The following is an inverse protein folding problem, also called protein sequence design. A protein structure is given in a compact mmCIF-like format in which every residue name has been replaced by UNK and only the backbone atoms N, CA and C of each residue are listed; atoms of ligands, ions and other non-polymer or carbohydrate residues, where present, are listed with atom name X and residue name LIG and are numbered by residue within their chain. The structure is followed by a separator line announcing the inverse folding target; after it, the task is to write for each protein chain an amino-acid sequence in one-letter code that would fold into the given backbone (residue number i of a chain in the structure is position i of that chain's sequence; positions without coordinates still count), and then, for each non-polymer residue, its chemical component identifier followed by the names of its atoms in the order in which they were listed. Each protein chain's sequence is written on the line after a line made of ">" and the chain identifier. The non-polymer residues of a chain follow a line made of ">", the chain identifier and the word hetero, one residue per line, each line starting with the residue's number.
data_IF_237756476032
#
_entry.id   IF_237756476032
#
_cell.length_a   1.000
_cell.length_b   1.000
_cell.length_c   1.000
_cell.angle_alpha   90.00
_cell.angle_beta   90.00
_cell.angle_gamma   90.00
#
_symmetry.space_group_name_H-M   'P 1'
#
loop_
_entity.id
_entity.type
_entity.pdbx_description
1 polymer ?
#
# COMPACT_ATOMS: atom_id res chain seq x y z
N UNK A 1 5.04 14.27 -12.64
CA UNK A 1 4.65 12.83 -12.31
C UNK A 1 5.86 12.37 -11.24
N UNK A 2 5.66 12.06 -9.79
CA UNK A 2 6.54 11.65 -8.66
C UNK A 2 7.28 10.44 -9.35
N UNK A 3 8.60 10.04 -9.49
CA UNK A 3 9.03 9.04 -9.78
C UNK A 3 9.81 7.88 -8.61
N UNK A 4 8.70 8.28 -7.38
CA UNK A 4 9.18 7.67 -6.26
C UNK A 4 8.77 5.96 -6.00
N UNK A 5 7.70 5.18 -7.45
CA UNK A 5 7.70 4.25 -7.50
C UNK A 5 8.69 3.61 -8.21
N UNK A 6 8.88 4.38 -9.15
CA UNK A 6 10.44 4.00 -10.09
C UNK A 6 10.95 3.16 -9.78
N UNK A 7 11.57 1.64 -10.78
CA UNK A 7 12.42 0.89 -10.00
C UNK A 7 12.10 -0.14 -9.10
N UNK A 8 10.26 0.09 -8.48
CA UNK A 8 9.98 -0.60 -7.72
C UNK A 8 9.33 -1.81 -7.91
N UNK A 9 9.48 -3.08 -7.97
CA UNK A 9 7.92 -3.70 -7.89
C UNK A 9 7.21 -4.25 -8.02
N UNK A 10 5.99 -3.64 -8.41
CA UNK A 10 4.86 -3.38 -7.80
C UNK A 10 3.67 -4.59 -7.83
N UNK A 11 3.36 -5.27 -6.73
CA UNK A 11 2.96 -6.67 -6.37
C UNK A 11 1.01 -6.57 -6.40
N UNK A 12 0.95 -5.44 -6.34
CA UNK A 12 -0.88 -4.88 -6.26
C UNK A 12 -1.46 -3.66 -6.11
N UNK A 13 -2.55 -3.25 -6.10
CA UNK A 13 -2.88 -2.21 -6.47
C UNK A 13 -3.89 -1.89 -5.46
N UNK A 14 -4.96 -1.05 -4.63
CA UNK A 14 -6.10 -1.01 -4.20
C UNK A 14 -6.53 0.24 -4.13
N UNK A 15 -8.05 0.89 -4.53
CA UNK A 15 -8.63 2.13 -4.43
C UNK A 15 -9.63 2.16 -3.48
N UNK A 16 -9.76 2.93 -2.17
CA UNK A 16 -10.50 3.27 -1.28
C UNK A 16 -11.33 4.01 -2.19
N UNK A 17 -12.64 3.45 -2.28
CA UNK A 17 -14.12 3.47 -2.56
C UNK A 17 -14.80 4.28 -1.52
N UNK A 18 -14.54 4.49 -0.50
CA UNK A 18 -14.42 6.08 0.52
C UNK A 18 -14.01 6.93 0.51
N UNK A 19 -13.07 6.78 -0.20
CA UNK A 19 -12.24 8.12 0.10
C UNK A 19 -11.23 8.19 -1.28
N UNK A 20 -12.19 9.29 -2.24
CA UNK A 20 -11.80 9.18 -3.88
C UNK A 20 -10.15 9.42 -4.25
N UNK A 21 -10.03 9.60 -4.40
CA UNK A 21 -8.53 9.84 -4.71
C UNK A 21 -7.44 9.44 -3.87
N UNK A 22 -7.66 8.29 -2.77
CA UNK A 22 -6.55 7.32 -2.33
C UNK A 22 -6.83 6.01 -2.44
N UNK A 23 -5.10 5.84 -2.74
CA UNK A 23 -4.93 4.51 -3.65
C UNK A 23 -3.84 3.83 -2.54
N UNK A 24 -3.19 2.59 -2.09
CA UNK A 24 -2.73 1.88 -2.07
C UNK A 24 -1.81 0.93 -2.87
N UNK A 25 -0.60 0.72 -2.63
CA UNK A 25 0.55 0.18 -3.67
C UNK A 25 1.08 -0.85 -3.14
N UNK A 26 1.27 -2.24 -2.73
CA UNK A 26 2.37 -2.69 -2.55
C UNK A 26 3.43 -3.25 -3.20
N UNK A 27 4.76 -3.56 -2.79
CA UNK A 27 5.76 -3.72 -3.19
C UNK A 27 6.70 -4.95 -3.05
N UNK A 28 7.21 -5.67 -3.64
CA UNK A 28 8.45 -6.44 -3.03
C UNK A 28 9.64 -5.66 -2.49
N UNK A 29 9.21 -5.46 -1.23
CA UNK A 29 10.52 -5.42 -0.31
C UNK A 29 10.67 -4.14 -0.28
N UNK A 30 9.80 -3.47 -0.71
CA UNK A 30 9.72 -1.62 -0.07
C UNK A 30 8.46 -1.05 0.60
N UNK A 31 7.78 -2.13 0.67
CA UNK A 31 6.54 -2.28 1.74
C UNK A 31 6.01 -1.63 0.68
N UNK A 32 4.44 -0.57 1.38
CA UNK A 32 3.64 -0.29 1.18
C UNK A 32 3.62 1.50 0.58
N UNK A 33 2.74 2.11 -0.23
CA UNK A 33 2.88 2.86 -0.57
C UNK A 33 1.54 3.85 -0.70
N UNK A 34 0.37 5.00 -0.26
CA UNK A 34 -0.42 5.65 -0.42
C UNK A 34 -0.21 7.15 -1.16
N UNK A 35 -1.07 6.92 -2.00
CA UNK A 35 -1.48 8.69 -2.54
C UNK A 35 -2.67 8.97 -1.76
N UNK A 36 -3.05 10.52 -1.93
CA UNK A 36 -4.18 11.00 -2.05
C UNK A 36 -5.40 11.92 -2.75
N UNK A 37 -4.36 12.12 -4.24
CA UNK A 37 -3.92 13.26 -4.73
C UNK A 37 -4.57 12.27 -6.15
N UNK A 38 -4.82 11.27 -6.43
CA UNK A 38 -5.33 10.17 -7.72
C UNK A 38 -4.08 9.73 -8.33
N UNK A 39 -3.00 9.60 -7.74
CA UNK A 39 -1.36 8.68 -8.04
C UNK A 39 -0.53 10.08 -8.64
N UNK A 40 -0.73 11.34 -7.88
CA UNK A 40 -0.03 12.46 -8.62
C UNK A 40 1.18 12.47 -7.52
N UNK A 41 1.64 11.76 -6.26
CA UNK A 41 2.47 11.75 -5.79
C UNK A 41 2.42 10.29 -4.75
N UNK A 42 3.16 9.87 -4.22
CA UNK A 42 2.80 8.62 -3.55
C UNK A 42 3.81 8.79 -1.99
N UNK A 43 3.20 8.55 -0.97
CA UNK A 43 4.26 8.27 -0.01
C UNK A 43 4.32 6.79 0.67
N UNK A 44 5.57 6.87 1.46
CA UNK A 44 5.58 5.03 2.41
C UNK A 44 4.29 5.47 3.74
N UNK A 45 3.81 4.02 3.84
CA UNK A 45 2.68 3.89 4.40
C UNK A 45 2.96 2.17 5.06
N UNK A 46 4.16 2.73 6.17
CA UNK A 46 5.16 1.88 6.38
C UNK A 46 5.28 1.33 8.40
N UNK A 47 4.40 2.10 9.07
CA UNK A 47 4.61 2.53 10.25
C UNK A 47 4.02 0.98 10.60
N UNK A 48 4.69 0.36 11.20
CA UNK A 48 4.33 -0.95 12.24
C UNK A 48 4.65 -2.50 11.22
N UNK A 49 4.68 -2.31 10.12
CA UNK A 49 5.00 -2.76 9.01
C UNK A 49 6.40 -3.32 9.51
N UNK A 50 6.47 -4.68 9.60
CA UNK A 50 7.64 -5.45 10.12
C UNK A 50 7.98 -6.06 8.60
N UNK A 51 7.63 -6.70 8.35
CA UNK A 51 7.62 -7.23 6.67
C UNK A 51 7.38 -6.50 5.32
N UNK A 52 8.84 -5.98 5.02
CA UNK A 52 8.42 -5.01 3.73
C UNK A 52 8.27 -5.74 2.44
N UNK A 53 8.03 -7.31 2.19
CA UNK A 53 7.56 -7.76 1.09
C UNK A 53 6.46 -7.79 1.09
N UNK A 54 5.41 -7.26 0.52
CA UNK A 54 3.68 -7.40 0.75
C UNK A 54 3.28 -7.73 -1.20
N UNK A 55 2.62 -8.65 -0.80
CA UNK A 55 2.25 -9.21 -1.93
C UNK A 55 1.03 -9.23 -2.51
N UNK A 56 -0.24 -8.86 -1.61
CA UNK A 56 -1.38 -8.50 -1.67
C UNK A 56 -2.04 -7.52 -0.59
N UNK A 57 -3.04 -6.51 -1.46
CA UNK A 57 -3.63 -5.79 -0.47
C UNK A 57 -5.44 -6.20 -0.37
N UNK A 58 -6.29 -5.97 0.27
CA UNK A 58 -7.52 -5.49 0.68
C UNK A 58 -7.71 -4.31 1.55
N UNK A 59 -9.09 -4.12 1.01
CA UNK A 59 -9.30 -2.90 1.69
C UNK A 59 -10.69 -2.71 1.96
N UNK A 60 -11.05 -2.65 3.09
CA UNK A 60 -12.77 -2.57 3.31
C UNK A 60 -13.50 -1.01 4.11
N UNK A 61 -14.44 -0.76 4.17
CA UNK A 61 -14.56 -0.19 4.57
C UNK A 61 -13.74 1.00 6.44
N UNK A 62 -13.35 0.06 6.94
CA UNK A 62 -12.19 0.78 8.16
C UNK A 62 -10.79 0.02 7.95
N UNK A 63 -10.50 -0.96 7.52
CA UNK A 63 -9.14 -1.80 7.56
C UNK A 63 -8.59 -1.74 6.22
N UNK A 64 -7.44 -1.67 5.90
CA UNK A 64 -6.45 -1.98 4.94
C UNK A 64 -5.88 -3.34 5.39
N UNK A 65 -5.71 -3.89 4.66
CA UNK A 65 -5.36 -5.17 5.24
C UNK A 65 -4.01 -5.82 4.19
N UNK A 66 -2.64 -6.38 4.52
CA UNK A 66 -1.42 -6.45 3.93
C UNK A 66 -0.87 -7.71 4.14
N UNK A 67 -1.41 -8.83 3.11
CA UNK A 67 -0.65 -10.29 3.00
C UNK A 67 1.09 -9.73 3.14
N UNK A 68 1.61 -10.51 3.97
CA UNK A 68 3.19 -9.90 4.02
C UNK A 68 3.64 -11.76 3.78
N UNK A 69 5.22 -11.78 3.37
CA UNK A 69 6.11 -12.99 3.19
C UNK A 69 6.48 -12.83 4.62
N UNK A 70 6.52 -14.20 5.22
CA UNK A 70 6.87 -14.89 6.19
C UNK A 70 6.16 -13.78 7.88
N UNK A 71 5.74 -12.57 7.51
CA UNK A 71 4.85 -11.65 8.58
C UNK A 71 3.49 -11.83 8.62
N UNK A 72 2.56 -12.77 7.42
CA UNK A 72 1.53 -13.43 8.02
C UNK A 72 0.30 -11.94 7.75
N UNK A 73 -0.48 -11.79 8.06
CA UNK A 73 -1.54 -10.45 7.74
C UNK A 73 -1.23 -8.78 8.65
N UNK A 74 -0.88 -8.13 8.45
CA UNK A 74 -0.82 -6.92 9.04
C UNK A 74 -2.11 -6.28 8.57
N UNK A 75 -2.60 -5.51 9.45
CA UNK A 75 -3.81 -4.79 9.31
C UNK A 75 -3.75 -3.32 9.75
N UNK A 76 -4.34 -2.31 9.38
CA UNK A 76 -4.20 -0.64 9.79
C UNK A 76 -5.70 -0.42 9.15
N UNK A 77 -6.15 0.81 10.65
CA UNK A 77 -7.16 1.39 10.17
C UNK A 77 -6.75 2.26 8.82
N UNK A 78 -7.85 2.39 7.89
CA UNK A 78 -7.98 2.99 6.50
C UNK A 78 -7.55 4.36 6.76
#
# INVERSE_FOLDING_TARGET
>A
MGNELAGLEVMDLVEDLWSPGTLFVCTDGAGIFHTVDGGRSWTPFNDGLNHRHVYSLAISREWLYAGTCWGGVYRRPR
#
